data_IF_653264836722
#
_entry.id   IF_653264836722
#
_cell.length_a   1.000
_cell.length_b   1.000
_cell.length_c   1.000
_cell.angle_alpha   90.00
_cell.angle_beta   90.00
_cell.angle_gamma   90.00
#
_symmetry.space_group_name_H-M   'P 1'
#
loop_
_entity.id
_entity.type
_entity.pdbx_description
1 polymer ?
#
# COMPACT_ATOMS: atom_id res chain seq x y z
N UNK A 1 9.11 0.41 12.63
CA UNK A 1 7.88 0.91 11.44
C UNK A 1 7.68 2.40 12.40
N UNK A 2 7.25 3.47 11.75
CA UNK A 2 6.26 4.49 12.63
C UNK A 2 5.10 4.23 12.14
N UNK A 3 4.27 4.56 13.34
CA UNK A 3 2.93 4.55 13.45
C UNK A 3 2.42 5.52 12.54
N UNK A 4 1.49 5.87 11.84
CA UNK A 4 0.68 6.97 11.06
C UNK A 4 -0.13 7.48 12.24
N UNK A 5 0.12 8.86 12.32
CA UNK A 5 0.04 9.80 13.61
C UNK A 5 -0.01 10.96 12.94
N UNK A 6 -0.86 11.92 13.31
CA UNK A 6 -1.11 13.25 12.92
C UNK A 6 -2.75 13.85 13.53
N UNK A 7 -3.15 15.25 13.47
CA UNK A 7 -3.84 15.42 14.34
C UNK A 7 -5.24 15.80 13.24
N UNK A 8 -5.04 15.25 11.86
CA UNK A 8 -6.10 15.51 10.51
C UNK A 8 -6.08 14.52 10.23
N UNK A 9 -6.84 14.14 9.72
CA UNK A 9 -7.03 12.97 8.69
C UNK A 9 -6.19 13.62 7.29
N UNK A 10 -6.45 14.26 7.29
CA UNK A 10 -5.13 14.47 5.65
C UNK A 10 -3.40 14.19 5.93
N UNK A 11 -3.75 14.87 7.24
CA UNK A 11 -1.75 14.86 7.85
C UNK A 11 -1.74 13.30 7.87
N UNK A 12 -2.50 12.13 9.04
CA UNK A 12 -2.68 11.11 8.84
C UNK A 12 -2.74 10.63 7.15
N UNK A 13 -3.66 10.86 6.16
CA UNK A 13 -3.59 10.13 4.87
C UNK A 13 -1.86 10.72 4.11
N UNK A 14 -1.73 11.80 4.46
CA UNK A 14 -0.24 11.89 3.53
C UNK A 14 0.66 11.22 4.07
N UNK A 15 1.20 11.20 5.41
CA UNK A 15 1.90 10.01 6.06
C UNK A 15 1.78 8.78 5.45
N UNK A 16 0.94 8.12 5.23
CA UNK A 16 -0.10 6.86 4.17
C UNK A 16 0.82 6.85 2.94
N UNK A 17 0.34 7.99 2.52
CA UNK A 17 0.76 7.79 1.01
C UNK A 17 2.44 7.47 0.77
N UNK A 18 3.37 8.44 1.81
CA UNK A 18 4.50 8.05 1.78
C UNK A 18 5.10 6.65 2.39
N UNK A 19 4.48 6.43 3.62
CA UNK A 19 4.67 4.82 3.57
C UNK A 19 4.40 4.05 2.47
N UNK A 20 3.35 4.23 1.83
CA UNK A 20 3.36 3.47 0.75
C UNK A 20 4.20 3.29 -0.02
N UNK A 21 5.01 4.41 -0.62
CA UNK A 21 5.87 4.78 -1.86
C UNK A 21 7.09 4.35 -1.17
N UNK A 22 7.49 4.11 -0.14
CA UNK A 22 8.66 3.38 0.79
C UNK A 22 8.15 2.03 1.05
N UNK A 23 7.54 1.46 1.17
CA UNK A 23 6.96 -0.18 1.01
C UNK A 23 7.73 -0.14 -1.00
N UNK A 24 7.13 0.23 -2.14
CA UNK A 24 7.28 0.13 -3.29
C UNK A 24 8.74 0.12 -3.70
N UNK A 25 9.23 1.15 -2.75
CA UNK A 25 10.61 1.45 -3.37
C UNK A 25 11.49 0.25 -2.23
N UNK A 26 10.80 -0.31 -1.53
CA UNK A 26 12.29 -1.73 -0.42
C UNK A 26 12.11 -2.56 -1.38
N UNK A 27 10.64 -2.93 -1.93
CA UNK A 27 10.34 -4.11 -2.88
C UNK A 27 11.32 -4.19 -3.90
N UNK A 28 10.84 -2.90 -4.75
CA UNK A 28 11.60 -3.27 -5.97
C UNK A 28 13.60 -3.19 -5.35
N UNK A 29 13.82 -2.73 -4.82
CA UNK A 29 15.17 -2.69 -4.19
C UNK A 29 15.50 -4.79 -3.82
N UNK A 30 14.46 -5.07 -2.95
CA UNK A 30 14.43 -6.39 -2.84
C UNK A 30 14.85 -7.29 -4.19
N UNK A 31 13.84 -6.80 -4.73
CA UNK A 31 13.69 -7.90 -6.07
C UNK A 31 15.19 -7.96 -7.37
N UNK A 32 15.13 -6.64 -6.68
CA UNK A 32 16.62 -6.51 -7.90
C UNK A 32 17.73 -6.83 -7.66
N UNK A 33 18.24 -7.26 -6.22
CA UNK A 33 19.07 -7.86 -5.44
C UNK A 33 19.08 -9.37 -5.56
N UNK A 34 17.80 -9.90 -6.02
CA UNK A 34 17.47 -11.19 -5.67
C UNK A 34 17.16 -11.54 -4.14
N UNK A 35 17.10 -10.76 -3.64
CA UNK A 35 16.53 -10.97 -2.09
C UNK A 35 15.41 -11.79 -1.60
N UNK A 36 15.16 -12.33 -0.68
CA UNK A 36 14.13 -13.53 -0.41
C UNK A 36 13.49 -12.73 1.40
N UNK A 37 13.84 -11.18 1.98
CA UNK A 37 14.00 -11.18 3.04
C UNK A 37 12.61 -10.80 3.62
N UNK A 38 11.64 -10.73 2.65
CA UNK A 38 10.37 -10.84 2.81
C UNK A 38 9.30 -11.97 2.60
N UNK A 39 8.31 -12.70 3.30
CA UNK A 39 7.74 -13.98 2.69
C UNK A 39 6.47 -13.34 1.95
N UNK A 40 6.51 -14.18 0.51
CA UNK A 40 5.45 -14.08 0.15
C UNK A 40 4.11 -13.32 0.80
N UNK A 41 3.99 -14.31 2.19
CA UNK A 41 2.68 -14.30 2.67
C UNK A 41 2.39 -12.87 3.43
N UNK A 42 3.75 -12.27 4.27
CA UNK A 42 3.88 -11.24 4.42
C UNK A 42 3.56 -10.05 3.55
N UNK A 43 4.15 -10.02 2.79
CA UNK A 43 3.64 -8.98 1.24
C UNK A 43 2.55 -9.09 1.12
N UNK A 44 1.49 -9.96 0.94
CA UNK A 44 -0.13 -10.15 0.78
C UNK A 44 -0.95 -9.80 1.54
N UNK A 45 -0.11 -9.62 3.03
CA UNK A 45 -0.85 -9.33 4.14
C UNK A 45 -1.23 -7.84 4.47
N UNK A 46 -1.97 -7.05 4.47
CA UNK A 46 -2.40 -5.95 4.16
C UNK A 46 -2.81 -5.19 5.64
N UNK A 47 -2.03 -6.29 6.37
CA UNK A 47 -2.12 -5.32 7.96
C UNK A 47 -0.53 -5.33 8.21
N UNK A 48 0.38 -5.68 7.47
CA UNK A 48 1.71 -5.51 8.26
C UNK A 48 2.19 -4.38 7.74
N UNK A 49 2.13 -3.56 7.37
CA UNK A 49 2.65 -2.05 7.27
C UNK A 49 1.97 -1.18 7.63
N UNK A 50 2.51 0.25 8.03
CA UNK A 50 2.42 1.42 8.52
C UNK A 50 0.70 1.63 7.85
N UNK A 51 0.39 1.66 6.73
CA UNK A 51 -1.07 2.03 6.21
C UNK A 51 -1.99 0.91 6.33
N UNK A 52 -1.76 -0.37 6.22
CA UNK A 52 -2.61 -1.64 6.37
C UNK A 52 -2.75 -1.39 8.05
N UNK A 53 -1.98 -1.18 9.13
CA UNK A 53 -1.99 -0.95 10.50
C UNK A 53 -2.78 -0.11 11.29
N UNK A 54 -2.92 1.18 10.40
CA UNK A 54 -3.36 2.50 10.15
C UNK A 54 -5.15 2.11 9.86
N UNK A 55 -5.17 1.83 8.86
CA UNK A 55 -6.23 1.76 8.09
C UNK A 55 -7.38 0.28 8.90
N UNK A 56 -7.13 -0.67 9.45
CA UNK A 56 -7.61 -1.54 10.62
C UNK A 56 -7.37 -0.80 11.99
N UNK A 57 -6.96 -0.16 12.53
CA UNK A 57 -6.77 0.04 14.19
C UNK A 57 -6.66 1.51 14.21
N UNK A 58 -6.30 2.46 13.67
CA UNK A 58 -5.83 3.70 13.37
C UNK A 58 -6.42 4.98 13.06
N UNK A 59 -7.81 4.46 12.26
CA UNK A 59 -8.82 5.51 11.57
C UNK A 59 -9.60 5.97 12.70
N UNK A 60 -10.14 7.29 12.64
CA UNK A 60 -11.57 7.85 13.41
C UNK A 60 -12.44 7.03 13.08
N UNK A 61 -12.87 6.42 14.07
CA UNK A 61 -14.61 6.14 13.72
C UNK A 61 -15.06 6.72 13.16
N UNK A 62 -15.68 7.97 13.40
CA UNK A 62 -16.27 9.63 12.16
C UNK A 62 -15.56 8.86 11.03
N UNK A 63 -14.85 8.61 10.65
CA UNK A 63 -14.05 8.30 9.03
C UNK A 63 -14.35 7.15 8.39
N UNK A 64 -14.31 5.89 9.58
CA UNK A 64 -14.78 4.84 9.06
C UNK A 64 -15.95 4.59 8.23
N UNK A 65 -17.05 5.87 8.17
CA UNK A 65 -18.56 5.80 7.88
C UNK A 65 -18.40 6.26 6.41
N UNK A 66 -17.71 6.49 6.31
CA UNK A 66 -16.98 7.23 4.41
C UNK A 66 -16.98 6.25 3.78
N UNK A 67 -17.43 6.38 2.14
CA UNK A 67 -17.14 5.41 1.46
C UNK A 67 -15.45 5.08 0.74
N UNK A 68 -15.05 6.56 1.10
CA UNK A 68 -13.99 6.23 0.70
C UNK A 68 -12.74 5.70 1.30
N UNK A 69 -13.24 5.59 2.98
CA UNK A 69 -12.43 4.17 3.76
C UNK A 69 -12.49 2.98 3.01
N UNK A 70 -13.38 2.71 2.81
CA UNK A 70 -13.84 0.56 2.57
C UNK A 70 -13.16 1.11 0.95
N UNK A 71 -13.35 2.10 -0.07
CA UNK A 71 -12.50 1.79 -1.16
C UNK A 71 -11.09 1.57 -1.14
N UNK A 72 -10.61 2.46 -0.57
CA UNK A 72 -8.90 2.22 -0.21
C UNK A 72 -8.86 1.09 0.53
N UNK A 73 -9.42 0.25 1.61
CA UNK A 73 -9.21 -0.75 2.02
C UNK A 73 -8.77 -1.65 0.56
N UNK A 74 -10.26 -1.79 0.15
CA UNK A 74 -9.86 -2.73 -0.70
C UNK A 74 -8.88 -3.08 -2.21
N UNK A 75 -8.70 -1.76 -2.55
CA UNK A 75 -7.66 -1.34 -2.87
C UNK A 75 -6.51 -1.88 -2.77
N UNK A 76 -6.31 -1.23 -1.26
CA UNK A 76 -4.59 -1.70 -0.79
C UNK A 76 -4.46 -3.08 -0.37
N UNK A 77 -5.59 -4.03 0.40
CA UNK A 77 -5.49 -5.31 -0.37
C UNK A 77 -5.21 -6.03 -1.88
N UNK A 78 -5.91 -4.73 -2.39
CA UNK A 78 -5.49 -5.71 -3.89
C UNK A 78 -3.72 -5.51 -4.61
N UNK A 79 -3.58 -4.32 -3.93
CA UNK A 79 -2.16 -3.94 -3.76
C UNK A 79 -1.19 -4.75 -3.23
N UNK A 80 -1.70 -5.28 -2.39
CA UNK A 80 -0.57 -6.21 -1.45
C UNK A 80 -0.68 -7.83 -1.81
N UNK A 81 -1.70 -8.27 -2.33
CA UNK A 81 -1.74 -9.68 -3.00
C UNK A 81 -1.22 -9.16 -4.20
N UNK A 82 -0.74 -8.47 -5.24
CA UNK A 82 0.01 -8.29 -6.18
C UNK A 82 1.46 -8.06 -5.39
N UNK A 83 1.87 -7.32 -4.53
CA UNK A 83 3.13 -7.53 -4.03
C UNK A 83 3.53 -8.83 -3.62
N UNK A 84 3.11 -9.72 -2.82
CA UNK A 84 2.78 -11.58 -2.36
C UNK A 84 3.10 -11.78 -4.00
N UNK A 85 3.06 -11.87 -5.08
CA UNK A 85 3.22 -12.39 -5.99
C UNK A 85 4.17 -11.93 -6.87
N UNK A 86 4.45 -10.54 -6.69
CA UNK A 86 6.73 -10.26 -6.77
C UNK A 86 7.18 -10.79 -6.03
N UNK A 87 6.74 -11.18 -4.61
CA UNK A 87 7.83 -11.40 -3.88
C UNK A 87 7.73 -12.96 -3.41
N UNK A 88 7.13 -13.39 -4.53
CA UNK A 88 6.97 -15.36 -4.48
C UNK A 88 7.94 -15.82 -6.07
N UNK A 89 7.60 -14.65 -6.90
CA UNK A 89 8.60 -14.92 -8.25
C UNK A 89 10.34 -14.08 -8.17
N UNK A 90 10.08 -13.65 -7.07
CA UNK A 90 11.31 -13.15 -6.38
C UNK A 90 12.00 -14.37 -5.63
N UNK A 91 11.60 -14.95 -4.90
CA UNK A 91 12.10 -16.36 -4.29
C UNK A 91 12.37 -17.44 -4.75
N UNK A 92 11.33 -17.95 -5.97
CA UNK A 92 11.75 -18.53 -6.84
C UNK A 92 12.51 -18.39 -7.98
N UNK A 93 13.61 -17.07 -8.12
CA UNK A 93 14.69 -16.93 -8.58
C UNK A 93 14.01 -16.77 -9.94
N UNK A 94 13.50 -16.41 -10.33
CA UNK A 94 11.98 -15.64 -11.05
C UNK A 94 12.22 -14.10 -11.43
N UNK A 95 13.58 -13.52 -11.29
CA UNK A 95 14.00 -12.37 -11.57
C UNK A 95 13.26 -11.22 -12.21
N UNK A 96 13.88 -11.69 -13.57
CA UNK A 96 13.20 -11.06 -15.05
C UNK A 96 11.51 -11.06 -14.60
N UNK A 97 10.74 -12.03 -14.51
CA UNK A 97 9.54 -12.15 -14.13
C UNK A 97 8.90 -11.12 -13.23
N UNK A 98 9.12 -11.19 -12.00
CA UNK A 98 9.39 -10.26 -10.53
C UNK A 98 9.53 -9.30 -11.20
N UNK A 99 10.29 -8.55 -11.98
CA UNK A 99 10.97 -6.93 -12.51
C UNK A 99 9.45 -7.03 -13.51
N UNK A 100 9.32 -7.64 -13.72
CA UNK A 100 7.94 -7.65 -15.21
C UNK A 100 6.70 -7.25 -14.90
N UNK A 101 6.48 -7.90 -13.57
CA UNK A 101 5.28 -7.99 -12.69
C UNK A 101 5.17 -6.29 -11.73
N UNK A 102 6.07 -5.79 -11.76
CA UNK A 102 6.30 -4.63 -11.13
C UNK A 102 6.58 -3.11 -12.13
N UNK A 103 6.07 -3.52 -13.65
CA UNK A 103 6.44 -2.54 -14.23
C UNK A 103 5.00 -1.50 -14.93
N UNK A 104 4.79 -0.60 -15.76
CA UNK A 104 4.03 -0.10 -16.06
C UNK A 104 2.62 -1.21 -16.48
N UNK A 105 2.04 -1.00 -16.19
CA UNK A 105 0.28 -2.18 -16.84
C UNK A 105 0.69 -3.05 -15.95
N UNK A 106 1.34 -3.21 -15.30
CA UNK A 106 1.16 -4.19 -14.41
C UNK A 106 -0.02 -4.32 -13.06
N UNK A 107 -0.69 -5.19 -12.82
CA UNK A 107 -1.36 -5.17 -11.52
C UNK A 107 -1.32 -4.56 -10.49
N UNK A 108 0.00 -4.62 -9.54
CA UNK A 108 0.79 -4.17 -8.80
C UNK A 108 0.76 -2.26 -9.56
N UNK A 109 0.99 -1.68 -10.21
CA UNK A 109 1.52 -1.09 -10.78
C UNK A 109 0.33 -0.11 -10.93
N UNK A 110 -0.71 -0.38 -11.17
CA UNK A 110 -2.23 -0.19 -11.25
C UNK A 110 -2.93 -0.02 -10.18
N UNK A 111 -2.92 -0.84 -9.28
CA UNK A 111 -3.55 -0.91 -7.99
C UNK A 111 -2.54 0.49 -6.93
N UNK A 112 -1.39 0.40 -7.34
CA UNK A 112 -0.53 1.41 -6.88
C UNK A 112 -0.82 2.65 -6.81
N UNK A 113 -1.05 2.91 -8.08
CA UNK A 113 -1.87 4.39 -8.96
C UNK A 113 -3.16 4.19 -8.50
N UNK A 114 -4.11 3.49 -8.12
CA UNK A 114 -5.33 4.00 -7.81
C UNK A 114 -5.43 4.06 -6.14
N UNK A 115 -4.68 3.07 -5.55
CA UNK A 115 -4.69 3.34 -4.26
C UNK A 115 -4.23 4.61 -3.74
N UNK A 116 -3.10 5.72 -4.06
CA UNK A 116 -2.91 7.16 -3.88
C UNK A 116 -4.24 7.88 -4.88
N UNK A 117 -4.53 7.56 -5.95
CA UNK A 117 -5.40 8.47 -5.85
C UNK A 117 -6.51 8.26 -5.15
N UNK A 118 -7.03 6.73 -4.82
CA UNK A 118 -7.79 6.89 -3.90
C UNK A 118 -7.87 7.80 -2.19
N UNK A 119 -6.88 7.67 -2.21
CA UNK A 119 -5.92 8.29 -0.52
C UNK A 119 -6.28 9.37 -0.72
N UNK A 120 -6.01 10.15 -2.02
CA UNK A 120 -6.09 11.82 -2.15
C UNK A 120 -7.16 12.21 -2.25
N UNK A 121 -8.48 11.61 -3.10
CA UNK A 121 -9.27 11.90 -3.20
C UNK A 121 -10.30 11.64 -1.75
N UNK A 122 -10.17 10.95 -0.54
CA UNK A 122 -10.44 11.23 0.40
C UNK A 122 -9.98 12.02 1.25
N UNK A 123 -8.47 12.65 1.63
CA UNK A 123 -7.96 13.55 1.68
C UNK A 123 -8.95 14.67 1.36
N UNK A 124 -8.67 15.01 0.17
CA UNK A 124 -9.41 16.10 -0.63
C UNK A 124 -11.38 16.10 0.48
N UNK A 125 -11.78 15.32 -0.25
CA UNK A 125 -13.46 14.94 0.61
C UNK A 125 -13.49 15.92 2.02
N UNK A 126 -12.44 15.34 2.81
CA UNK A 126 -12.46 15.69 4.49
C UNK A 126 -12.02 16.78 4.44
N UNK A 127 -10.90 17.97 3.75
CA UNK A 127 -10.73 18.99 3.55
C UNK A 127 -12.12 20.00 2.93
N UNK A 128 -13.09 19.35 2.29
CA UNK A 128 -14.47 20.20 1.52
C UNK A 128 -15.03 20.33 2.67
N UNK A 129 -15.21 19.06 3.89
CA UNK A 129 -16.66 18.73 4.40
C UNK A 129 -16.18 19.71 5.91
N UNK A 130 -14.91 20.39 6.03
CA UNK A 130 -14.30 20.90 7.29
C UNK A 130 -15.31 22.17 7.85
#
# INVERSE_FOLDING_TARGET
>A
MAAITGATLQEQIQKAITAHGIFKVRLGQMVEAGGTEMAPAVAAADDQCPLGQWLHGGVDPSAKSSPHYEMVKDIHLAFHRAAGEVVALSIARKRTEALEAMEMGSTFKQTSAKLVIALTTWADSGAKTA
#
